data_IF_070012684152
#
_entry.id   IF_070012684152
#
_cell.length_a   1.000
_cell.length_b   1.000
_cell.length_c   1.000
_cell.angle_alpha   90.00
_cell.angle_beta   90.00
_cell.angle_gamma   90.00
#
_symmetry.space_group_name_H-M   'P 1'
#
loop_
_entity.id
_entity.type
_entity.pdbx_description
1 polymer ?
2 non-polymer ?
3 water ?
#
# COMPACT_ATOMS: atom_id res chain seq x y z
N UNK A 6 -2.43 -20.02 22.67
CA UNK A 6 -1.49 -18.96 22.93
C UNK A 6 -0.36 -18.93 21.91
N UNK A 7 0.29 -17.78 21.79
CA UNK A 7 1.45 -17.64 20.90
C UNK A 7 2.70 -18.11 21.62
N UNK A 8 3.64 -18.66 20.86
CA UNK A 8 4.93 -18.96 21.45
C UNK A 8 5.71 -17.66 21.67
N UNK A 9 6.83 -17.79 22.38
CA UNK A 9 7.64 -16.61 22.65
C UNK A 9 8.28 -16.08 21.37
N UNK A 10 8.65 -16.98 20.46
CA UNK A 10 9.19 -16.55 19.17
C UNK A 10 8.12 -15.82 18.35
N UNK A 11 6.87 -16.27 18.43
CA UNK A 11 5.80 -15.61 17.69
C UNK A 11 5.49 -14.23 18.25
N UNK A 12 5.44 -14.11 19.59
CA UNK A 12 5.28 -12.80 20.22
C UNK A 12 6.45 -11.87 19.89
N UNK A 13 7.67 -12.39 19.91
CA UNK A 13 8.82 -11.58 19.52
C UNK A 13 8.69 -11.10 18.08
N UNK A 14 8.26 -11.97 17.17
CA UNK A 14 8.10 -11.62 15.77
C UNK A 14 7.07 -10.50 15.59
N UNK A 15 5.93 -10.60 16.28
CA UNK A 15 4.92 -9.55 16.21
C UNK A 15 5.45 -8.24 16.79
N UNK A 16 6.15 -8.31 17.92
CA UNK A 16 6.70 -7.10 18.53
C UNK A 16 7.70 -6.43 17.60
N UNK A 17 8.56 -7.21 16.94
CA UNK A 17 9.50 -6.61 16.01
C UNK A 17 8.79 -5.96 14.82
N UNK A 18 7.76 -6.61 14.27
CA UNK A 18 7.01 -6.00 13.18
C UNK A 18 6.29 -4.73 13.65
N UNK A 19 5.72 -4.77 14.85
CA UNK A 19 4.95 -3.61 15.33
C UNK A 19 5.90 -2.44 15.61
N UNK A 20 7.07 -2.74 16.14
CA UNK A 20 8.10 -1.73 16.33
C UNK A 20 8.50 -1.09 15.02
N UNK A 21 8.78 -1.93 14.01
CA UNK A 21 9.13 -1.39 12.70
C UNK A 21 8.02 -0.48 12.17
N UNK A 22 6.76 -0.91 12.34
CA UNK A 22 5.63 -0.14 11.84
C UNK A 22 5.52 1.22 12.56
N UNK A 23 5.63 1.20 13.90
CA UNK A 23 5.51 2.48 14.62
C UNK A 23 6.67 3.41 14.32
N UNK A 24 7.86 2.87 14.02
CA UNK A 24 8.99 3.75 13.74
C UNK A 24 8.92 4.34 12.34
N UNK A 25 8.19 3.70 11.42
CA UNK A 25 8.31 4.10 10.02
C UNK A 25 7.00 4.48 9.34
N UNK A 26 5.87 4.46 10.03
CA UNK A 26 4.58 4.81 9.46
C UNK A 26 4.15 6.12 10.12
N UNK A 27 4.37 7.21 9.38
CA UNK A 27 3.94 8.57 9.70
C UNK A 27 2.44 8.65 9.46
N UNK A 28 1.66 8.23 10.46
CA UNK A 28 0.22 8.06 10.22
C UNK A 28 -0.50 9.39 10.10
N UNK A 29 0.09 10.48 10.57
CA UNK A 29 -0.46 11.81 10.34
C UNK A 29 0.12 12.48 9.10
N UNK A 30 1.06 11.83 8.41
CA UNK A 30 1.64 12.37 7.18
C UNK A 30 2.28 13.74 7.44
N UNK A 31 2.78 13.96 8.66
CA UNK A 31 3.30 15.28 9.04
C UNK A 31 4.55 15.66 8.24
N UNK A 32 5.30 14.67 7.76
CA UNK A 32 6.52 14.97 7.02
C UNK A 32 6.33 14.95 5.50
N UNK A 33 5.09 14.82 5.02
CA UNK A 33 4.81 14.90 3.59
C UNK A 33 4.53 16.36 3.25
N UNK A 34 5.47 17.01 2.57
CA UNK A 34 5.34 18.42 2.23
C UNK A 34 6.06 18.68 0.90
N UNK A 35 5.94 19.91 0.40
CA UNK A 35 6.58 20.30 -0.85
C UNK A 35 6.17 19.45 -2.03
N UNK A 36 4.99 18.82 -1.95
CA UNK A 36 4.52 17.98 -3.03
C UNK A 36 3.87 18.84 -4.10
N UNK A 37 3.87 18.30 -5.32
CA UNK A 37 3.19 18.98 -6.42
C UNK A 37 1.68 18.87 -6.28
N UNK A 38 0.98 19.80 -6.91
CA UNK A 38 -0.48 19.86 -6.92
C UNK A 38 -0.94 20.18 -8.32
N UNK A 39 -2.15 19.76 -8.70
CA UNK A 39 -2.66 20.05 -10.05
C UNK A 39 -2.72 21.55 -10.29
N UNK A 40 -2.35 21.97 -11.50
CA UNK A 40 -2.33 23.37 -11.87
C UNK A 40 -3.61 24.10 -11.52
N UNK A 41 -3.49 25.38 -11.18
CA UNK A 41 -4.64 26.19 -10.80
C UNK A 41 -5.49 26.54 -12.01
N UNK A 64 -5.37 5.67 -25.88
CA UNK A 64 -6.62 4.92 -25.93
C UNK A 64 -6.83 4.10 -24.65
N UNK A 65 -5.98 3.07 -24.48
CA UNK A 65 -6.01 2.32 -23.23
C UNK A 65 -5.57 3.20 -22.06
N UNK A 66 -4.64 4.13 -22.30
CA UNK A 66 -4.18 5.03 -21.24
C UNK A 66 -5.35 5.84 -20.70
N UNK A 67 -6.27 6.24 -21.58
CA UNK A 67 -7.45 6.97 -21.14
C UNK A 67 -8.31 6.10 -20.23
N UNK A 68 -8.45 4.82 -20.56
CA UNK A 68 -9.20 3.91 -19.70
C UNK A 68 -8.51 3.75 -18.35
N UNK A 69 -7.18 3.62 -18.35
CA UNK A 69 -6.44 3.47 -17.11
C UNK A 69 -6.66 4.65 -16.19
N UNK A 70 -6.53 5.87 -16.71
CA UNK A 70 -6.59 7.05 -15.85
C UNK A 70 -7.99 7.35 -15.32
N UNK A 71 -9.04 6.83 -15.94
CA UNK A 71 -10.41 7.15 -15.50
C UNK A 71 -10.90 6.28 -14.35
N UNK A 72 -10.11 5.31 -13.90
CA UNK A 72 -10.59 4.37 -12.89
C UNK A 72 -10.73 5.05 -11.52
N UNK A 73 -9.67 5.68 -11.05
CA UNK A 73 -9.60 6.24 -9.71
C UNK A 73 -9.85 7.73 -9.78
N UNK A 74 -11.10 8.13 -9.56
CA UNK A 74 -11.47 9.55 -9.53
C UNK A 74 -11.61 9.96 -8.08
N UNK A 75 -10.73 10.86 -7.65
CA UNK A 75 -10.78 11.42 -6.30
C UNK A 75 -10.69 12.93 -6.38
N UNK A 76 -11.41 13.60 -5.49
CA UNK A 76 -11.16 14.98 -5.15
C UNK A 76 -10.16 15.02 -4.01
N UNK A 77 -9.55 16.18 -3.85
CA UNK A 77 -8.46 16.34 -2.91
C UNK A 77 -8.80 17.49 -1.96
N UNK A 78 -8.54 17.31 -0.67
CA UNK A 78 -8.75 18.39 0.29
C UNK A 78 -7.51 18.58 1.14
N UNK A 79 -7.06 19.83 1.29
CA UNK A 79 -5.95 20.18 2.17
C UNK A 79 -6.42 21.14 3.23
N UNK A 80 -6.31 20.74 4.50
CA UNK A 80 -6.72 21.57 5.63
C UNK A 80 -5.50 22.29 6.17
N UNK A 81 -5.46 23.60 6.02
CA UNK A 81 -4.33 24.36 6.52
C UNK A 81 -4.26 24.33 8.03
N UNK A 82 -3.04 24.46 8.56
CA UNK A 82 -2.86 24.52 10.01
C UNK A 82 -3.62 25.70 10.63
N UNK A 83 -3.82 26.77 9.86
CA UNK A 83 -4.59 27.91 10.32
C UNK A 83 -6.09 27.67 10.30
N UNK A 84 -6.56 26.58 9.72
CA UNK A 84 -7.97 26.31 9.63
C UNK A 84 -8.56 26.53 8.24
N UNK A 85 -7.78 27.08 7.31
CA UNK A 85 -8.26 27.21 5.95
C UNK A 85 -8.32 25.85 5.26
N UNK A 86 -9.14 25.78 4.21
CA UNK A 86 -9.34 24.54 3.46
C UNK A 86 -9.24 24.84 1.97
N UNK A 87 -8.37 24.13 1.27
CA UNK A 87 -8.35 24.08 -0.19
C UNK A 87 -8.97 22.77 -0.67
N UNK A 88 -9.88 22.83 -1.67
CA UNK A 88 -10.51 21.64 -2.23
C UNK A 88 -10.31 21.64 -3.75
N UNK A 89 -10.01 20.48 -4.31
CA UNK A 89 -9.77 20.31 -5.74
C UNK A 89 -10.69 19.23 -6.28
N UNK A 90 -11.48 19.59 -7.30
CA UNK A 90 -12.26 18.63 -8.08
C UNK A 90 -11.57 18.40 -9.41
N UNK A 91 -11.41 17.15 -9.84
CA UNK A 91 -10.71 16.88 -11.10
C UNK A 91 -11.63 17.12 -12.29
N UNK A 92 -11.08 17.26 -13.49
CA UNK A 92 -11.93 17.46 -14.68
C UNK A 92 -12.48 16.15 -15.22
N UNK A 93 -13.09 16.21 -16.41
CA UNK A 93 -13.50 15.01 -17.11
C UNK A 93 -12.59 14.80 -18.31
N UNK A 94 -12.56 13.56 -18.81
CA UNK A 94 -11.74 13.21 -19.97
C UNK A 94 -12.35 13.90 -21.18
N UNK A 95 -11.78 15.04 -21.57
CA UNK A 95 -12.30 15.82 -22.67
C UNK A 95 -11.27 15.87 -23.81
N UNK A 97 -7.74 15.74 -23.95
CA UNK A 97 -6.29 15.82 -24.03
C UNK A 97 -5.58 15.67 -22.69
N UNK A 98 -4.56 16.49 -22.46
CA UNK A 98 -3.60 16.28 -21.37
C UNK A 98 -4.20 16.47 -19.98
N UNK A 99 -5.45 16.94 -19.87
CA UNK A 99 -6.07 17.09 -18.55
C UNK A 99 -6.18 15.76 -17.82
N UNK A 100 -6.11 14.65 -18.55
CA UNK A 100 -6.12 13.33 -17.94
C UNK A 100 -4.95 13.17 -16.97
N UNK A 101 -3.88 13.94 -17.15
CA UNK A 101 -2.63 13.80 -16.43
C UNK A 101 -2.48 14.74 -15.24
N UNK A 102 -3.52 15.54 -14.90
CA UNK A 102 -3.29 16.64 -13.97
C UNK A 102 -2.93 16.17 -12.56
N UNK A 103 -3.43 15.01 -12.13
CA UNK A 103 -3.14 14.52 -10.78
C UNK A 103 -1.92 13.63 -10.69
N UNK A 104 -1.26 13.34 -11.82
CA UNK A 104 -0.15 12.38 -11.77
C UNK A 104 1.05 12.89 -10.99
N UNK A 105 1.53 14.11 -11.17
CA UNK A 105 2.69 14.53 -10.37
C UNK A 105 2.42 14.47 -8.88
N UNK A 106 1.21 14.86 -8.45
CA UNK A 106 0.88 14.78 -7.03
C UNK A 106 0.90 13.35 -6.52
N UNK A 107 0.25 12.43 -7.26
CA UNK A 107 0.18 11.06 -6.80
C UNK A 107 1.55 10.41 -6.84
N UNK A 108 2.41 10.79 -7.78
CA UNK A 108 3.78 10.33 -7.77
C UNK A 108 4.51 10.80 -6.52
N UNK A 109 4.30 12.06 -6.11
CA UNK A 109 4.94 12.54 -4.89
C UNK A 109 4.42 11.81 -3.66
N UNK A 110 3.10 11.56 -3.59
CA UNK A 110 2.55 10.81 -2.46
C UNK A 110 3.05 9.37 -2.44
N UNK A 111 3.01 8.70 -3.59
CA UNK A 111 3.51 7.33 -3.66
C UNK A 111 4.97 7.27 -3.25
N UNK A 112 5.77 8.24 -3.69
CA UNK A 112 7.18 8.21 -3.34
C UNK A 112 7.39 8.38 -1.84
N UNK A 113 6.64 9.29 -1.20
CA UNK A 113 6.68 9.41 0.25
C UNK A 113 6.35 8.09 0.92
N UNK A 114 5.27 7.44 0.46
CA UNK A 114 4.85 6.17 1.03
C UNK A 114 5.93 5.10 0.84
N UNK A 115 6.47 4.99 -0.37
CA UNK A 115 7.51 4.01 -0.67
C UNK A 115 8.70 4.17 0.26
N UNK A 116 9.10 5.42 0.50
CA UNK A 116 10.22 5.65 1.41
C UNK A 116 9.93 5.08 2.78
N UNK A 117 8.70 5.30 3.26
CA UNK A 117 8.31 4.69 4.54
C UNK A 117 8.35 3.17 4.51
N UNK A 118 7.93 2.58 3.40
CA UNK A 118 7.93 1.13 3.28
C UNK A 118 9.35 0.58 3.27
N UNK A 119 10.26 1.27 2.59
CA UNK A 119 11.65 0.86 2.57
C UNK A 119 12.25 0.93 3.96
N UNK A 120 11.95 2.01 4.70
CA UNK A 120 12.42 2.13 6.09
C UNK A 120 11.88 0.99 6.95
N UNK A 121 10.60 0.66 6.77
CA UNK A 121 9.96 -0.44 7.49
C UNK A 121 10.74 -1.72 7.28
N UNK A 122 10.93 -2.10 6.02
CA UNK A 122 11.67 -3.32 5.70
C UNK A 122 13.06 -3.28 6.34
N UNK A 123 13.76 -2.16 6.21
CA UNK A 123 15.15 -2.08 6.66
C UNK A 123 15.32 -2.21 8.16
N UNK A 124 14.32 -1.84 8.97
CA UNK A 124 14.50 -2.05 10.42
C UNK A 124 14.10 -3.45 10.90
N UNK A 125 13.62 -4.33 10.03
CA UNK A 125 13.23 -5.67 10.44
C UNK A 125 14.42 -6.62 10.31
N UNK A 126 14.74 -7.33 11.39
CA UNK A 126 15.95 -8.16 11.43
C UNK A 126 15.91 -9.26 10.37
N UNK A 127 14.77 -9.94 10.24
CA UNK A 127 14.64 -10.98 9.22
C UNK A 127 14.95 -10.43 7.83
N UNK A 128 14.65 -9.16 7.59
CA UNK A 128 14.93 -8.57 6.28
C UNK A 128 16.38 -8.12 6.17
N UNK A 129 16.89 -7.46 7.21
CA UNK A 129 18.28 -7.03 7.25
C UNK A 129 19.26 -8.18 7.00
N UNK A 130 18.88 -9.40 7.40
CA UNK A 130 19.76 -10.55 7.31
C UNK A 130 19.79 -11.18 5.92
N UNK A 131 18.91 -10.78 5.01
CA UNK A 131 18.95 -11.31 3.65
C UNK A 131 20.05 -10.63 2.85
N UNK A 132 20.53 -11.27 1.78
CA UNK A 132 21.49 -10.61 0.90
C UNK A 132 20.91 -9.32 0.35
N UNK A 133 21.80 -8.34 0.09
CA UNK A 133 21.32 -7.03 -0.33
C UNK A 133 20.53 -7.13 -1.64
N UNK A 134 20.97 -8.00 -2.55
CA UNK A 134 20.26 -8.16 -3.83
C UNK A 134 18.85 -8.69 -3.61
N UNK A 135 18.66 -9.59 -2.63
CA UNK A 135 17.32 -10.08 -2.33
C UNK A 135 16.47 -9.04 -1.62
N UNK A 136 17.08 -8.23 -0.76
CA UNK A 136 16.37 -7.08 -0.19
C UNK A 136 15.80 -6.20 -1.29
N UNK A 137 16.65 -5.82 -2.25
CA UNK A 137 16.21 -5.02 -3.39
C UNK A 137 15.08 -5.71 -4.15
N UNK A 138 15.24 -7.00 -4.46
CA UNK A 138 14.23 -7.68 -5.24
C UNK A 138 12.90 -7.75 -4.50
N UNK A 139 12.94 -8.00 -3.19
CA UNK A 139 11.73 -8.10 -2.39
C UNK A 139 11.01 -6.76 -2.30
N UNK A 140 11.77 -5.67 -2.10
CA UNK A 140 11.16 -4.34 -2.08
C UNK A 140 10.55 -3.98 -3.43
N UNK A 141 11.26 -4.27 -4.52
CA UNK A 141 10.69 -4.01 -5.84
C UNK A 141 9.42 -4.81 -6.07
N UNK A 142 9.38 -6.05 -5.54
CA UNK A 142 8.18 -6.85 -5.68
C UNK A 142 7.00 -6.32 -4.88
N UNK A 143 7.26 -5.76 -3.69
CA UNK A 143 6.17 -5.57 -2.73
C UNK A 143 5.83 -4.13 -2.37
N UNK A 144 6.59 -3.14 -2.84
CA UNK A 144 6.36 -1.75 -2.41
C UNK A 144 4.92 -1.30 -2.63
N UNK A 145 4.38 -1.53 -3.82
CA UNK A 145 2.98 -1.20 -4.10
C UNK A 145 2.05 -1.84 -3.08
N UNK A 146 2.22 -3.16 -2.85
CA UNK A 146 1.30 -3.88 -1.98
C UNK A 146 1.36 -3.34 -0.55
N UNK A 147 2.57 -3.07 -0.03
CA UNK A 147 2.61 -2.59 1.34
C UNK A 147 2.07 -1.18 1.42
N UNK A 148 2.27 -0.38 0.37
CA UNK A 148 1.68 0.97 0.34
C UNK A 148 0.17 0.88 0.45
N UNK A 149 -0.44 0.00 -0.35
CA UNK A 149 -1.90 -0.13 -0.33
C UNK A 149 -2.39 -0.62 1.02
N UNK A 150 -1.65 -1.56 1.65
CA UNK A 150 -2.01 -2.04 2.98
C UNK A 150 -1.96 -0.91 4.02
N UNK A 151 -0.94 -0.05 3.95
CA UNK A 151 -0.91 1.09 4.86
C UNK A 151 -2.04 2.07 4.56
N UNK A 152 -2.30 2.34 3.28
CA UNK A 152 -3.42 3.22 2.92
C UNK A 152 -4.75 2.67 3.40
N UNK A 153 -4.91 1.34 3.44
CA UNK A 153 -6.19 0.81 3.92
C UNK A 153 -6.44 1.21 5.37
N UNK A 154 -5.39 1.35 6.17
CA UNK A 154 -5.63 1.70 7.56
C UNK A 154 -6.05 3.14 7.73
N UNK A 155 -5.87 4.00 6.73
CA UNK A 155 -6.43 5.35 6.81
C UNK A 155 -7.67 5.51 5.94
N UNK A 156 -8.21 4.40 5.41
CA UNK A 156 -9.43 4.46 4.59
C UNK A 156 -10.64 4.56 5.50
N UNK A 157 -11.51 5.53 5.21
CA UNK A 157 -12.81 5.62 5.87
C UNK A 157 -13.82 5.05 4.89
N UNK A 158 -14.28 3.83 5.15
CA UNK A 158 -15.22 3.21 4.22
C UNK A 158 -16.60 3.87 4.27
N UNK A 159 -16.95 4.52 5.38
CA UNK A 159 -18.27 5.18 5.44
C UNK A 159 -18.33 6.38 4.49
N UNK A 160 -17.27 7.17 4.43
CA UNK A 160 -17.23 8.35 3.58
C UNK A 160 -16.46 8.14 2.28
N UNK A 161 -15.89 6.96 2.08
CA UNK A 161 -15.07 6.74 0.90
C UNK A 161 -13.89 7.70 0.79
N UNK A 162 -13.20 7.95 1.90
CA UNK A 162 -12.05 8.85 1.87
C UNK A 162 -10.82 8.26 2.58
N UNK A 163 -9.66 8.49 1.99
CA UNK A 163 -8.40 8.21 2.66
C UNK A 163 -7.96 9.47 3.38
N UNK A 164 -7.81 9.37 4.71
CA UNK A 164 -7.52 10.51 5.57
C UNK A 164 -6.03 10.48 5.88
N UNK A 165 -5.27 11.33 5.21
CA UNK A 165 -3.82 11.35 5.30
C UNK A 165 -3.39 12.63 5.98
N UNK A 166 -3.67 12.71 7.28
CA UNK A 166 -3.34 13.89 8.05
C UNK A 166 -4.16 15.08 7.61
N UNK A 167 -3.50 16.14 7.18
CA UNK A 167 -4.19 17.32 6.69
C UNK A 167 -4.66 17.17 5.25
N UNK A 168 -4.26 16.08 4.59
CA UNK A 168 -4.69 15.79 3.23
C UNK A 168 -5.80 14.73 3.26
N UNK A 169 -6.76 14.87 2.35
CA UNK A 169 -7.83 13.88 2.23
C UNK A 169 -8.05 13.60 0.76
N UNK A 170 -8.28 12.33 0.44
CA UNK A 170 -8.63 11.91 -0.91
C UNK A 170 -10.01 11.30 -0.85
N UNK A 171 -10.97 11.93 -1.52
CA UNK A 171 -12.37 11.52 -1.41
C UNK A 171 -12.85 11.01 -2.76
N UNK A 172 -13.44 9.82 -2.77
CA UNK A 172 -13.96 9.22 -3.99
C UNK A 172 -15.13 10.05 -4.53
N UNK A 173 -15.09 10.36 -5.82
CA UNK A 173 -16.14 11.17 -6.44
C UNK A 173 -17.35 10.31 -6.79
N UNK A 174 -18.53 10.90 -6.70
CA UNK A 174 -19.81 10.19 -6.84
C UNK A 174 -20.00 9.48 -8.20
N UNK A 178 -23.53 3.13 -8.38
CA UNK A 178 -22.77 4.11 -7.61
C UNK A 178 -21.67 3.48 -6.79
N UNK A 179 -21.94 3.27 -5.50
CA UNK A 179 -21.08 2.44 -4.66
C UNK A 179 -20.81 1.10 -5.34
N UNK A 180 -21.88 0.47 -5.87
CA UNK A 180 -21.71 -0.77 -6.62
C UNK A 180 -20.84 -0.57 -7.85
N UNK A 181 -21.01 0.56 -8.55
CA UNK A 181 -20.17 0.85 -9.71
C UNK A 181 -18.72 1.06 -9.32
N UNK A 182 -18.48 1.66 -8.14
CA UNK A 182 -17.12 1.87 -7.67
C UNK A 182 -16.44 0.56 -7.33
N UNK A 183 -17.19 -0.39 -6.74
CA UNK A 183 -16.57 -1.69 -6.45
C UNK A 183 -16.21 -2.48 -7.71
N UNK A 184 -16.44 -1.95 -8.91
CA UNK A 184 -16.00 -2.64 -10.11
C UNK A 184 -14.50 -2.48 -10.33
N UNK A 185 -13.92 -1.38 -9.85
CA UNK A 185 -12.49 -1.13 -9.94
C UNK A 185 -11.76 -2.01 -8.92
N UNK A 186 -10.88 -2.92 -9.33
CA UNK A 186 -10.31 -3.88 -8.35
C UNK A 186 -9.61 -3.21 -7.15
N UNK A 187 -8.85 -2.14 -7.33
CA UNK A 187 -8.24 -1.50 -6.15
C UNK A 187 -9.29 -1.01 -5.14
N UNK A 188 -10.37 -0.41 -5.62
CA UNK A 188 -11.39 0.10 -4.71
C UNK A 188 -12.11 -1.03 -3.99
N UNK A 189 -12.49 -2.06 -4.74
CA UNK A 189 -13.11 -3.22 -4.10
C UNK A 189 -12.17 -3.80 -3.05
N UNK A 190 -10.87 -3.83 -3.37
CA UNK A 190 -9.89 -4.31 -2.39
C UNK A 190 -9.99 -3.52 -1.10
N UNK A 191 -9.98 -2.19 -1.21
CA UNK A 191 -9.97 -1.36 0.01
C UNK A 191 -11.27 -1.55 0.82
N UNK A 192 -12.42 -1.59 0.15
CA UNK A 192 -13.66 -1.80 0.91
C UNK A 192 -13.70 -3.19 1.56
N UNK A 193 -13.30 -4.23 0.83
CA UNK A 193 -13.40 -5.58 1.38
C UNK A 193 -12.40 -5.78 2.51
N UNK A 194 -11.18 -5.24 2.39
CA UNK A 194 -10.21 -5.35 3.48
C UNK A 194 -10.67 -4.57 4.71
N UNK A 195 -11.20 -3.36 4.50
CA UNK A 195 -11.67 -2.58 5.63
C UNK A 195 -12.79 -3.29 6.37
N UNK A 196 -13.64 -4.01 5.62
CA UNK A 196 -14.75 -4.74 6.25
C UNK A 196 -14.27 -5.83 7.21
N UNK A 197 -13.04 -6.35 7.03
CA UNK A 197 -12.55 -7.38 7.93
C UNK A 197 -12.20 -6.85 9.30
N UNK A 198 -12.14 -5.52 9.48
CA UNK A 198 -11.86 -4.88 10.76
C UNK A 198 -10.60 -5.43 11.44
N UNK A 199 -9.49 -5.35 10.73
CA UNK A 199 -8.28 -5.97 11.27
C UNK A 199 -7.66 -5.10 12.34
N UNK A 200 -6.90 -5.76 13.22
CA UNK A 200 -6.03 -5.10 14.20
C UNK A 200 -4.74 -4.65 13.53
N UNK A 201 -4.04 -3.72 14.19
CA UNK A 201 -2.72 -3.31 13.73
C UNK A 201 -1.82 -4.51 13.49
N UNK A 202 -1.85 -5.48 14.42
CA UNK A 202 -0.97 -6.64 14.33
C UNK A 202 -1.23 -7.45 13.06
N UNK A 203 -2.51 -7.59 12.69
CA UNK A 203 -2.84 -8.35 11.48
C UNK A 203 -2.42 -7.59 10.23
N UNK A 204 -2.55 -6.26 10.23
CA UNK A 204 -2.04 -5.49 9.10
C UNK A 204 -0.54 -5.66 8.97
N UNK A 205 0.20 -5.62 10.08
CA UNK A 205 1.64 -5.66 9.94
C UNK A 205 2.11 -7.07 9.55
N UNK A 206 1.37 -8.11 9.95
CA UNK A 206 1.71 -9.45 9.46
C UNK A 206 1.36 -9.62 7.98
N UNK A 207 0.26 -9.02 7.52
CA UNK A 207 0.01 -8.97 6.08
C UNK A 207 1.16 -8.31 5.34
N UNK A 208 1.62 -7.15 5.85
CA UNK A 208 2.78 -6.52 5.23
C UNK A 208 3.97 -7.47 5.18
N UNK A 209 4.22 -8.20 6.27
CA UNK A 209 5.37 -9.11 6.31
C UNK A 209 5.20 -10.25 5.30
N UNK A 210 4.01 -10.84 5.25
CA UNK A 210 3.78 -11.95 4.32
C UNK A 210 3.96 -11.47 2.89
N UNK A 211 3.52 -10.24 2.58
CA UNK A 211 3.70 -9.72 1.22
C UNK A 211 5.17 -9.39 0.94
N UNK A 212 5.87 -8.83 1.92
CA UNK A 212 7.26 -8.45 1.69
C UNK A 212 8.13 -9.68 1.45
N UNK A 213 7.93 -10.73 2.24
CA UNK A 213 8.74 -11.95 2.16
C UNK A 213 8.10 -12.98 1.22
N UNK A 214 7.86 -12.57 -0.02
CA UNK A 214 7.30 -13.49 -1.01
C UNK A 214 8.45 -14.12 -1.78
N UNK A 215 8.67 -15.44 -1.63
CA UNK A 215 9.85 -16.05 -2.26
C UNK A 215 9.83 -16.06 -3.78
N UNK A 216 8.69 -15.76 -4.41
CA UNK A 216 8.57 -15.89 -5.86
C UNK A 216 8.61 -14.56 -6.61
N UNK A 217 9.03 -13.48 -5.96
CA UNK A 217 9.28 -12.27 -6.70
C UNK A 217 10.44 -12.50 -7.68
N UNK A 218 10.42 -11.88 -8.84
CA UNK A 218 11.56 -12.01 -9.77
C UNK A 218 12.86 -11.59 -9.11
N UNK A 219 13.93 -12.31 -9.44
CA UNK A 219 15.26 -11.96 -8.99
C UNK A 219 15.62 -12.41 -7.59
N UNK A 220 14.76 -13.15 -6.92
CA UNK A 220 15.06 -13.62 -5.57
C UNK A 220 15.96 -14.83 -5.64
N UNK A 221 17.06 -14.80 -4.89
CA UNK A 221 18.02 -15.90 -4.85
C UNK A 221 17.80 -16.83 -3.66
N UNK A 222 17.68 -16.27 -2.45
CA UNK A 222 17.43 -17.09 -1.27
C UNK A 222 15.97 -17.54 -1.21
N UNK A 223 15.50 -18.20 -2.28
CA UNK A 223 14.10 -18.63 -2.34
C UNK A 223 13.68 -19.45 -1.12
N UNK A 224 14.54 -20.35 -0.65
CA UNK A 224 14.14 -21.21 0.46
C UNK A 224 14.08 -20.44 1.78
N UNK A 225 15.05 -19.55 2.01
CA UNK A 225 15.04 -18.75 3.24
C UNK A 225 13.80 -17.86 3.28
N UNK A 226 13.50 -17.22 2.16
CA UNK A 226 12.35 -16.32 2.12
C UNK A 226 11.05 -17.12 2.27
N UNK A 227 10.97 -18.28 1.62
CA UNK A 227 9.79 -19.12 1.76
C UNK A 227 9.59 -19.53 3.22
N UNK A 228 10.67 -19.92 3.90
CA UNK A 228 10.50 -20.34 5.29
C UNK A 228 10.08 -19.18 6.18
N UNK A 229 10.67 -18.00 5.96
CA UNK A 229 10.25 -16.81 6.70
C UNK A 229 8.76 -16.51 6.47
N UNK A 230 8.34 -16.52 5.22
CA UNK A 230 6.94 -16.24 4.91
C UNK A 230 6.02 -17.22 5.62
N UNK A 231 6.37 -18.51 5.57
CA UNK A 231 5.57 -19.50 6.27
C UNK A 231 5.49 -19.19 7.75
N UNK A 232 6.59 -18.76 8.36
CA UNK A 232 6.57 -18.43 9.79
C UNK A 232 5.66 -17.25 10.07
N UNK A 233 5.71 -16.22 9.23
CA UNK A 233 4.82 -15.07 9.42
C UNK A 233 3.35 -15.49 9.28
N UNK A 234 3.06 -16.35 8.29
CA UNK A 234 1.68 -16.80 8.10
C UNK A 234 1.22 -17.66 9.28
N UNK A 235 2.10 -18.52 9.80
CA UNK A 235 1.74 -19.31 10.98
C UNK A 235 1.45 -18.39 12.15
N UNK A 236 2.31 -17.38 12.36
CA UNK A 236 2.08 -16.45 13.45
C UNK A 236 0.73 -15.75 13.30
N UNK A 237 0.35 -15.38 12.06
CA UNK A 237 -0.93 -14.72 11.85
C UNK A 237 -2.10 -15.65 12.16
N UNK A 238 -2.07 -16.86 11.59
CA UNK A 238 -3.10 -17.86 11.88
C UNK A 238 -3.25 -18.09 13.38
N UNK A 239 -2.14 -18.18 14.11
CA UNK A 239 -2.19 -18.40 15.56
C UNK A 239 -2.70 -17.17 16.31
N UNK A 240 -2.27 -15.97 15.89
CA UNK A 240 -2.76 -14.76 16.53
C UNK A 240 -4.27 -14.68 16.42
N UNK A 241 -4.81 -15.01 15.24
CA UNK A 241 -6.25 -14.98 15.03
C UNK A 241 -6.93 -16.05 15.88
N UNK A 242 -6.32 -17.25 15.96
CA UNK A 242 -6.90 -18.33 16.76
C UNK A 242 -6.97 -17.93 18.23
N UNK A 243 -5.92 -17.31 18.75
CA UNK A 243 -5.89 -16.93 20.16
C UNK A 243 -6.74 -15.71 20.49
N UNK A 244 -6.94 -14.78 19.56
CA UNK A 244 -7.56 -13.52 19.94
C UNK A 244 -8.90 -13.21 19.27
N UNK A 245 -9.42 -14.07 18.41
CA UNK A 245 -10.62 -13.76 17.64
C UNK A 245 -11.57 -14.96 17.63
N UNK A 246 -12.32 -15.16 18.72
CA UNK A 246 -13.23 -16.31 18.81
C UNK A 246 -14.61 -16.13 18.19
N UNK A 247 -14.95 -14.92 17.74
CA UNK A 247 -16.32 -14.63 17.36
C UNK A 247 -16.69 -15.31 16.05
N UNK A 248 -17.95 -15.71 15.87
CA UNK A 248 -18.37 -16.31 14.60
C UNK A 248 -18.06 -15.45 13.39
N UNK A 249 -18.00 -14.13 13.53
CA UNK A 249 -17.68 -13.28 12.39
C UNK A 249 -16.26 -13.50 11.89
N UNK A 250 -15.37 -13.96 12.78
CA UNK A 250 -13.97 -14.13 12.45
C UNK A 250 -13.61 -15.56 12.08
N UNK A 251 -14.60 -16.40 11.82
CA UNK A 251 -14.31 -17.70 11.27
C UNK A 251 -13.73 -17.54 9.88
N UNK A 252 -12.70 -18.33 9.60
CA UNK A 252 -12.01 -18.31 8.33
C UNK A 252 -11.29 -16.98 8.09
N UNK A 253 -11.09 -16.16 9.13
CA UNK A 253 -10.46 -14.86 8.92
C UNK A 253 -9.08 -15.02 8.28
N UNK A 254 -8.28 -15.96 8.79
CA UNK A 254 -6.95 -16.16 8.23
C UNK A 254 -7.03 -16.45 6.73
N UNK A 255 -7.96 -17.34 6.33
CA UNK A 255 -8.05 -17.68 4.91
C UNK A 255 -8.54 -16.49 4.08
N UNK A 256 -9.45 -15.68 4.63
CA UNK A 256 -9.88 -14.46 3.94
C UNK A 256 -8.71 -13.50 3.72
N UNK A 257 -7.89 -13.32 4.76
CA UNK A 257 -6.72 -12.43 4.65
C UNK A 257 -5.77 -12.95 3.57
N UNK A 258 -5.49 -14.25 3.57
CA UNK A 258 -4.59 -14.79 2.53
C UNK A 258 -5.20 -14.63 1.13
N UNK A 259 -6.53 -14.76 1.00
CA UNK A 259 -7.15 -14.50 -0.30
C UNK A 259 -7.01 -13.03 -0.72
N UNK A 260 -7.12 -12.11 0.25
CA UNK A 260 -6.91 -10.70 -0.06
C UNK A 260 -5.47 -10.45 -0.51
N UNK A 261 -4.50 -11.16 0.08
CA UNK A 261 -3.11 -10.93 -0.34
C UNK A 261 -2.90 -11.45 -1.75
N UNK A 262 -3.54 -12.57 -2.10
CA UNK A 262 -3.47 -13.05 -3.48
C UNK A 262 -4.08 -12.03 -4.46
N UNK A 263 -5.23 -11.47 -4.07
CA UNK A 263 -5.89 -10.46 -4.90
C UNK A 263 -5.01 -9.21 -5.02
N UNK A 264 -4.33 -8.84 -3.94
CA UNK A 264 -3.49 -7.64 -3.97
C UNK A 264 -2.29 -7.85 -4.89
N UNK A 265 -1.74 -9.06 -4.92
CA UNK A 265 -0.68 -9.34 -5.88
C UNK A 265 -1.16 -9.22 -7.34
N UNK A 266 -2.36 -9.72 -7.63
CA UNK A 266 -2.93 -9.50 -8.97
C UNK A 266 -3.14 -8.01 -9.28
N UNK A 267 -3.68 -7.26 -8.32
CA UNK A 267 -3.84 -5.81 -8.49
C UNK A 267 -2.49 -5.14 -8.75
N UNK A 268 -1.45 -5.59 -8.03
CA UNK A 268 -0.09 -5.08 -8.22
C UNK A 268 0.37 -5.27 -9.66
N UNK A 269 0.23 -6.49 -10.19
CA UNK A 269 0.67 -6.73 -11.57
C UNK A 269 -0.09 -5.84 -12.56
N UNK A 270 -1.40 -5.71 -12.37
CA UNK A 270 -2.18 -4.87 -13.28
C UNK A 270 -1.76 -3.41 -13.20
N UNK A 271 -1.51 -2.91 -12.00
CA UNK A 271 -1.17 -1.50 -11.90
C UNK A 271 0.27 -1.22 -12.34
N UNK A 272 1.15 -2.20 -12.22
CA UNK A 272 2.47 -2.08 -12.85
C UNK A 272 2.33 -1.91 -14.36
N UNK A 273 1.46 -2.71 -14.99
CA UNK A 273 1.23 -2.54 -16.42
C UNK A 273 0.64 -1.17 -16.75
N UNK A 274 -0.35 -0.73 -15.98
CA UNK A 274 -0.93 0.60 -16.23
C UNK A 274 0.13 1.69 -16.13
N UNK A 275 0.97 1.60 -15.10
CA UNK A 275 2.00 2.61 -14.88
C UNK A 275 2.97 2.64 -16.04
N UNK A 276 3.40 1.45 -16.48
CA UNK A 276 4.36 1.38 -17.58
C UNK A 276 3.78 1.94 -18.87
N UNK A 277 2.50 1.68 -19.14
CA UNK A 277 1.88 2.27 -20.34
C UNK A 277 1.82 3.79 -20.24
N UNK A 278 1.33 4.31 -19.12
CA UNK A 278 1.28 5.76 -18.96
C UNK A 278 2.67 6.37 -19.10
N UNK A 279 3.66 5.80 -18.42
CA UNK A 279 5.03 6.30 -18.47
C UNK A 279 5.57 6.25 -19.89
N UNK A 280 5.19 5.22 -20.65
CA UNK A 280 5.52 5.14 -22.06
C UNK A 280 5.02 6.37 -22.80
N UNK A 281 3.76 6.75 -22.56
CA UNK A 281 3.17 7.86 -23.31
C UNK A 281 3.48 9.23 -22.68
N UNK A 282 3.64 9.29 -21.36
CA UNK A 282 3.71 10.55 -20.63
C UNK A 282 4.59 10.35 -19.39
N UNK A 283 5.90 10.57 -19.51
CA UNK A 283 6.79 10.31 -18.38
C UNK A 283 6.41 11.13 -17.16
N UNK A 284 6.42 10.48 -15.99
CA UNK A 284 6.08 11.15 -14.75
C UNK A 284 6.66 10.47 -13.50
N UNK A 285 7.19 9.25 -13.64
CA UNK A 285 7.68 8.53 -12.46
C UNK A 285 8.86 9.27 -11.82
N UNK A 286 8.85 9.38 -10.49
CA UNK A 286 9.99 9.95 -9.79
C UNK A 286 11.20 9.02 -9.92
N UNK A 287 12.39 9.50 -9.53
CA UNK A 287 13.54 8.59 -9.48
C UNK A 287 13.31 7.34 -8.63
N UNK A 288 12.72 7.48 -7.45
CA UNK A 288 12.48 6.30 -6.62
C UNK A 288 11.51 5.34 -7.29
N UNK A 289 10.43 5.87 -7.87
CA UNK A 289 9.51 5.01 -8.61
C UNK A 289 10.22 4.33 -9.77
N UNK A 290 11.10 5.04 -10.47
CA UNK A 290 11.83 4.41 -11.58
C UNK A 290 12.66 3.24 -11.07
N UNK A 291 13.39 3.44 -9.98
CA UNK A 291 14.17 2.36 -9.37
C UNK A 291 13.27 1.17 -9.03
N UNK A 292 12.12 1.44 -8.41
CA UNK A 292 11.26 0.36 -7.95
C UNK A 292 10.56 -0.36 -9.10
N UNK A 293 10.31 0.32 -10.21
CA UNK A 293 9.58 -0.29 -11.32
C UNK A 293 10.48 -0.69 -12.48
N UNK A 294 11.80 -0.54 -12.34
CA UNK A 294 12.73 -1.05 -13.32
C UNK A 294 13.08 -0.12 -14.47
N UNK A 295 12.66 1.15 -14.43
CA UNK A 295 12.98 2.09 -15.49
C UNK A 295 14.43 2.54 -15.34
N UNK A 296 15.19 2.51 -16.44
CA UNK A 296 16.64 2.72 -16.36
C UNK A 296 17.08 4.16 -16.56
N UNK A 297 16.25 5.00 -17.18
CA UNK A 297 16.64 6.34 -17.56
C UNK A 297 17.10 6.49 -19.00
N UNK A 298 17.17 5.41 -19.75
CA UNK A 298 17.51 5.45 -21.17
C UNK A 298 16.35 4.91 -22.03
X LIG B 1 -6.25 7.42 -2.85
X LIG B 1 -5.05 6.51 -2.94
X LIG B 1 -3.96 7.10 -2.07
X LIG B 1 -5.41 5.16 -2.38
X LIG B 1 -4.54 6.40 -4.33
X LIG B 1 -3.41 5.72 -6.09
X LIG B 1 -4.06 6.79 -6.68
X LIG B 1 -4.01 7.37 -7.99
X LIG B 1 -2.92 7.21 -8.81
X LIG B 1 -3.01 7.85 -10.02
X LIG B 1 -5.06 8.68 -9.51
X LIG B 1 -2.47 4.89 -6.79
X LIG B 1 -6.18 9.44 -9.87
X LIG B 1 2.07 3.19 -9.02
X LIG B 1 3.46 4.76 -7.75
X LIG B 1 -2.92 4.03 -7.77
X LIG B 1 0.81 5.32 -10.17
X LIG B 1 -1.13 4.94 -6.48
X LIG B 1 -3.69 5.50 -4.76
X LIG B 1 -4.05 8.58 -10.40
X LIG B 1 -2.01 3.24 -8.43
X LIG B 1 -0.68 3.31 -8.12
X LIG B 1 -0.21 4.16 -7.14
X LIG B 1 1.50 5.54 -8.99
X LIG B 1 1.58 6.91 -8.63
X LIG B 1 0.96 7.73 -9.56
X LIG B 1 -0.73 5.78 -5.52
X LIG B 1 -5.07 8.10 -8.31
X LIG B 1 1.10 4.21 -6.83
X LIG B 1 -5.08 7.53 -5.51
X LIG B 1 2.14 4.25 -8.04
X LIG B 1 0.29 6.81 -10.85
#
# INVERSE_FOLDING_TARGET
PLGVQGLTEEQRMMIRELMDAQMKTFDTTFSHFKNFRLPGVLSSGCELPESLQAPSREEAAKWSQVRKDLCSLKVSLQLRGEDGSVWNYKPPADSGGKEIFSLLPHMADMSTYMFKGIISFAKVISYFRDLPIEDQISLLKGAAFELCQLRFNTVFNAETGTWECGRLSYCLEDTAGGFQQLLLEPMLKFHYMLKKLQLHEEEYVLMQAISLFSPDRPGVLQHRVVDQLQEQFAITLKSYIECNRPQPAHRFLFLKIMAMLTELRSINAQHTQRLLRIQDIHPFATPLMQELFGITGS
5YU C1 C2 C3 C4 C5 C6 C7 C8 C9 C10 C11 C12 N3 O1 O2 C13 C20 C21 N1 N2 C14 C15 C16 C17 C18 C19 F1 N4 N5 S1 S2 S3
#
